data_IF_346058611729
#
_entry.id   IF_346058611729
#
_cell.length_a   1.000
_cell.length_b   1.000
_cell.length_c   1.000
_cell.angle_alpha   90.00
_cell.angle_beta   90.00
_cell.angle_gamma   90.00
#
_symmetry.space_group_name_H-M   'P 1'
#
loop_
_entity.id
_entity.type
_entity.pdbx_description
1 polymer ?
#
# COMPACT_ATOMS: atom_id res chain seq x y z
N UNK A 1 -16.81 55.31 -5.73
CA UNK A 1 -17.51 53.51 -5.45
C UNK A 1 -18.74 53.59 -4.86
N UNK A 2 -19.49 53.37 -5.54
CA UNK A 2 -21.07 53.07 -5.38
C UNK A 2 -21.20 52.16 -4.29
N UNK A 3 -21.60 52.46 -2.92
CA UNK A 3 -21.68 51.76 -1.69
C UNK A 3 -22.40 50.38 -2.05
N UNK A 4 -23.20 50.19 -3.23
CA UNK A 4 -24.15 48.78 -3.31
C UNK A 4 -22.93 47.96 -3.84
N UNK A 5 -22.23 48.20 -4.77
CA UNK A 5 -21.20 47.60 -5.08
C UNK A 5 -20.10 47.14 -4.30
N UNK A 6 -19.21 48.10 -2.96
CA UNK A 6 -18.62 47.41 -2.11
C UNK A 6 -19.20 46.62 -1.13
N UNK A 7 -20.48 46.76 -0.58
CA UNK A 7 -21.19 45.81 0.16
C UNK A 7 -21.65 45.17 -0.38
N UNK A 8 -21.92 44.34 -1.57
CA UNK A 8 -21.73 43.13 -2.59
C UNK A 8 -20.35 42.26 -2.71
N UNK A 9 -19.61 43.25 -3.04
CA UNK A 9 -18.65 42.55 -3.22
C UNK A 9 -17.44 42.13 -1.80
N UNK A 10 -17.65 42.77 -0.70
CA UNK A 10 -17.35 42.50 0.40
C UNK A 10 -18.08 41.19 1.02
N UNK A 11 -19.71 40.84 0.79
CA UNK A 11 -20.41 39.56 0.81
C UNK A 11 -20.03 38.84 -0.12
N UNK A 12 -19.56 38.82 -1.20
CA UNK A 12 -18.85 37.51 -1.30
C UNK A 12 -17.98 37.32 -1.37
N UNK A 13 -16.87 38.03 -0.73
CA UNK A 13 -15.38 38.19 -0.25
C UNK A 13 -15.19 37.10 1.04
N UNK A 14 -16.35 37.57 1.56
CA UNK A 14 -16.90 36.81 2.89
C UNK A 14 -17.52 35.32 3.05
N UNK A 15 -18.13 35.37 1.71
CA UNK A 15 -18.69 34.07 1.26
C UNK A 15 -17.54 33.04 1.29
N UNK A 16 -16.71 33.67 0.12
CA UNK A 16 -15.33 32.58 -0.46
C UNK A 16 -14.51 32.63 0.70
N UNK A 17 -14.25 33.61 1.33
CA UNK A 17 -13.72 33.20 2.70
C UNK A 17 -14.29 32.03 3.59
N UNK A 18 -15.10 31.84 4.02
CA UNK A 18 -15.70 30.91 4.66
C UNK A 18 -15.85 29.59 3.98
N UNK A 19 -16.10 29.42 2.79
CA UNK A 19 -16.23 28.13 1.97
C UNK A 19 -14.51 27.73 1.91
N UNK A 20 -13.12 28.80 1.87
CA UNK A 20 -12.47 28.61 1.71
C UNK A 20 -11.85 28.03 3.39
N UNK A 21 -11.99 28.64 4.35
CA UNK A 21 -12.05 28.01 5.20
C UNK A 21 -12.47 26.47 5.95
N UNK A 22 -13.88 26.21 5.71
CA UNK A 22 -14.39 24.98 5.77
C UNK A 22 -13.26 23.89 4.89
N UNK A 23 -13.53 24.37 3.45
CA UNK A 23 -12.32 23.33 2.66
C UNK A 23 -10.97 22.68 3.51
N UNK A 24 -10.67 23.93 4.01
CA UNK A 24 -9.38 24.08 4.31
C UNK A 24 -9.02 23.22 5.69
N UNK A 25 -9.96 23.32 6.46
CA UNK A 25 -10.22 22.29 7.58
C UNK A 25 -9.91 21.30 7.39
N UNK A 26 -10.97 20.62 5.87
CA UNK A 26 -11.10 19.48 5.62
C UNK A 26 -9.28 18.94 4.88
N UNK A 27 -9.16 19.79 4.10
CA UNK A 27 -7.95 19.75 3.92
C UNK A 27 -6.15 19.74 5.09
N UNK A 28 -6.48 19.94 6.32
CA UNK A 28 -5.86 20.02 7.27
C UNK A 28 -5.93 18.58 8.14
N UNK A 29 -7.13 18.52 8.15
CA UNK A 29 -7.35 17.05 8.93
C UNK A 29 -6.96 15.87 7.90
N UNK A 30 -6.72 15.41 6.79
CA UNK A 30 -6.50 14.57 5.69
C UNK A 30 -4.67 14.79 6.61
N UNK A 31 -3.86 15.95 6.82
CA UNK A 31 -2.60 15.87 6.69
C UNK A 31 -2.28 15.53 8.20
N UNK A 32 -3.19 15.14 8.97
CA UNK A 32 -2.79 15.17 10.49
C UNK A 32 -2.35 13.32 10.31
N UNK A 33 -1.06 13.11 11.05
CA UNK A 33 -1.05 11.44 10.79
C UNK A 33 -1.70 10.45 11.43
N UNK A 34 -2.20 9.06 10.74
CA UNK A 34 -2.77 8.38 11.64
C UNK A 34 -2.12 7.66 12.70
N UNK A 35 -2.74 7.29 13.82
CA UNK A 35 -2.35 7.11 14.91
C UNK A 35 -2.39 5.03 14.63
N UNK A 36 -1.29 4.45 15.06
CA UNK A 36 -1.52 3.10 14.94
C UNK A 36 -1.02 2.41 16.83
N UNK A 37 -1.64 1.13 16.68
CA UNK A 37 -1.25 0.38 17.97
C UNK A 37 -0.16 -0.18 18.34
N UNK A 38 0.90 0.34 18.85
CA UNK A 38 2.29 -0.01 19.05
C UNK A 38 2.62 -0.63 20.27
N UNK A 39 1.20 -1.06 20.86
CA UNK A 39 1.88 -2.02 22.19
C UNK A 39 2.04 -3.46 22.17
N UNK A 40 1.73 -3.75 20.89
CA UNK A 40 2.00 -5.25 20.40
C UNK A 40 3.55 -5.62 21.53
N UNK A 41 3.21 -6.52 22.06
CA UNK A 41 4.73 -7.44 22.69
C UNK A 41 5.76 -7.63 21.82
N UNK A 42 5.43 -7.70 20.77
CA UNK A 42 6.36 -8.54 19.49
C UNK A 42 7.38 -7.42 18.80
N UNK A 43 6.67 -6.38 19.04
CA UNK A 43 7.20 -4.96 18.41
C UNK A 43 8.73 -4.55 19.32
N UNK A 44 9.54 -4.54 18.17
CA UNK A 44 10.66 -4.59 19.26
C UNK A 44 11.50 -2.82 19.36
N UNK A 45 10.87 -2.23 17.93
CA UNK A 45 11.28 -0.87 18.22
C UNK A 45 10.44 -0.01 16.74
N UNK A 46 10.05 1.30 16.74
CA UNK A 46 9.86 1.85 15.51
C UNK A 46 11.14 3.03 15.42
N UNK A 47 11.28 2.57 13.64
CA UNK A 47 12.22 3.11 12.97
C UNK A 47 12.14 4.25 12.26
N UNK A 48 12.89 5.00 11.85
CA UNK A 48 12.38 5.91 10.70
C UNK A 48 13.33 5.48 9.35
N UNK A 49 12.57 6.29 8.55
CA UNK A 49 13.51 5.32 6.84
C UNK A 49 15.01 6.66 6.63
N UNK A 50 14.85 7.36 7.36
CA UNK A 50 15.48 8.79 7.86
C UNK A 50 16.80 8.13 8.28
N UNK A 51 17.07 7.04 9.25
CA UNK A 51 17.57 6.13 9.81
C UNK A 51 18.92 5.40 8.24
N UNK A 52 18.04 5.14 7.25
CA UNK A 52 18.66 4.58 6.16
C UNK A 52 19.25 5.62 4.58
N UNK A 53 18.53 7.12 5.28
CA UNK A 53 18.80 7.70 4.37
C UNK A 53 18.53 9.39 5.05
N UNK A 54 19.50 10.10 5.98
CA UNK A 54 19.45 11.11 6.47
C UNK A 54 18.92 12.34 6.02
N UNK A 55 18.98 12.38 4.76
CA UNK A 55 18.36 13.25 3.89
C UNK A 55 16.53 13.36 4.11
N UNK A 56 16.10 12.50 4.38
CA UNK A 56 15.05 12.14 5.01
C UNK A 56 14.01 12.93 6.07
N UNK A 57 14.89 13.31 6.84
CA UNK A 57 14.72 13.85 8.17
C UNK A 57 13.52 15.02 8.38
N UNK A 58 13.19 15.05 8.31
CA UNK A 58 12.02 16.19 9.05
C UNK A 58 11.25 16.16 7.32
N UNK A 59 11.33 15.61 6.25
CA UNK A 59 10.55 15.84 4.98
C UNK A 59 9.46 15.00 5.36
N UNK A 60 8.05 14.85 4.27
CA UNK A 60 6.90 14.33 4.64
C UNK A 60 7.21 12.70 3.96
N UNK A 61 8.90 12.60 3.46
CA UNK A 61 8.87 11.35 3.00
C UNK A 61 9.75 10.56 4.29
N UNK A 62 9.38 11.15 5.61
CA UNK A 62 10.51 10.14 6.41
C UNK A 62 9.34 9.07 7.71
N UNK A 63 8.64 7.93 6.80
CA UNK A 63 8.13 7.37 7.03
C UNK A 63 8.30 6.33 7.86
N UNK A 64 7.86 5.94 9.61
CA UNK A 64 8.05 4.72 10.18
C UNK A 64 8.05 2.94 9.77
N UNK A 65 8.88 2.18 9.88
CA UNK A 65 9.55 0.92 9.90
C UNK A 65 8.96 0.47 11.04
N UNK A 66 8.83 -0.39 11.18
CA UNK A 66 8.22 -1.13 12.52
C UNK A 66 8.50 -2.48 12.28
N UNK A 67 9.67 -2.60 13.36
CA UNK A 67 10.73 -3.49 13.62
C UNK A 67 10.33 -4.69 14.63
N UNK A 68 10.63 -5.95 14.14
CA UNK A 68 10.19 -7.33 14.86
C UNK A 68 11.44 -8.04 14.57
N UNK A 69 12.00 -8.20 15.86
CA UNK A 69 13.84 -9.00 16.21
C UNK A 69 13.10 -10.14 16.72
N UNK A 70 13.11 -11.34 16.70
CA UNK A 70 13.01 -12.13 17.75
C UNK A 70 14.14 -12.45 18.56
N UNK A 71 15.65 -11.93 18.18
CA UNK A 71 16.69 -12.10 18.70
C UNK A 71 17.07 -13.44 18.11
N UNK A 72 16.54 -14.30 17.25
CA UNK A 72 17.34 -15.64 16.93
C UNK A 72 17.48 -15.55 15.52
N UNK A 73 18.93 -15.86 14.94
CA UNK A 73 19.06 -15.58 13.74
C UNK A 73 18.20 -16.81 12.68
N UNK A 74 17.95 -16.13 11.55
CA UNK A 74 16.62 -16.84 10.59
C UNK A 74 16.94 -15.71 9.78
N UNK A 75 15.77 -15.78 8.35
CA UNK A 75 15.21 -15.18 7.91
C UNK A 75 15.11 -13.78 7.85
N UNK A 76 14.93 -12.48 6.44
CA UNK A 76 14.54 -11.56 6.97
C UNK A 76 14.17 -10.83 6.04
N UNK A 77 12.66 -10.64 6.48
CA UNK A 77 11.50 -9.99 5.46
C UNK A 77 11.02 -8.53 5.76
N UNK A 78 10.86 -7.88 4.08
CA UNK A 78 10.28 -6.61 4.56
C UNK A 78 8.74 -6.55 4.02
N UNK A 79 7.83 -6.06 4.45
CA UNK A 79 6.20 -6.18 4.21
C UNK A 79 5.96 -4.90 4.13
N UNK A 80 5.09 -4.39 2.97
CA UNK A 80 4.93 -3.14 3.15
C UNK A 80 3.92 -2.98 2.10
N UNK A 81 2.85 -2.14 2.59
CA UNK A 81 1.96 -1.34 1.62
C UNK A 81 1.95 -0.08 1.60
N UNK A 82 1.45 1.11 1.30
CA UNK A 82 1.10 2.61 1.12
C UNK A 82 2.13 3.00 0.22
N UNK A 83 2.53 1.92 -0.53
CA UNK A 83 2.99 2.35 -1.67
C UNK A 83 2.29 3.38 -3.19
N UNK A 84 1.21 3.50 -2.83
CA UNK A 84 0.22 4.24 -3.35
C UNK A 84 -1.18 4.36 -2.45
N UNK A 85 -1.33 5.69 -1.64
CA UNK A 85 -2.25 5.75 -0.32
C UNK A 85 -3.65 5.31 -0.87
N UNK A 86 -4.11 5.34 -1.82
CA UNK A 86 -4.94 4.71 -2.03
C UNK A 86 -5.60 3.32 -2.43
N UNK A 87 -4.36 2.26 -2.50
CA UNK A 87 -4.25 1.50 -2.44
C UNK A 87 -5.22 0.63 -0.60
N UNK A 88 -5.45 0.98 -0.05
CA UNK A 88 -5.97 0.26 0.86
C UNK A 88 -6.21 -0.79 1.53
N UNK A 89 -6.14 -2.04 0.98
CA UNK A 89 -5.96 -3.65 1.33
C UNK A 89 -4.64 -3.40 1.92
N UNK A 90 -3.67 -3.05 0.87
CA UNK A 90 -2.15 -3.18 1.55
C UNK A 90 -2.26 -2.54 2.44
N UNK A 91 -2.10 -1.60 2.66
CA UNK A 91 -1.98 -0.61 3.93
C UNK A 91 -2.73 -1.03 5.38
N UNK A 92 -4.23 -1.73 4.83
CA UNK A 92 -4.60 -2.40 6.36
C UNK A 92 -3.91 -3.68 6.65
N UNK A 93 -3.27 -4.46 5.34
CA UNK A 93 -2.77 -5.58 5.34
C UNK A 93 -1.39 -4.85 6.49
N UNK A 94 -1.12 -4.27 6.28
CA UNK A 94 0.77 -4.02 6.76
C UNK A 94 0.11 -3.74 8.12
N UNK A 95 -1.22 -2.76 8.59
CA UNK A 95 -1.34 -2.50 10.35
C UNK A 95 -1.65 -3.79 10.52
N UNK A 96 -2.45 -4.27 9.97
CA UNK A 96 -2.96 -5.73 10.45
C UNK A 96 -1.77 -6.34 10.95
N UNK A 97 -0.27 -6.63 10.11
CA UNK A 97 0.68 -7.04 10.56
C UNK A 97 1.67 -6.42 12.17
N UNK A 98 1.34 -5.45 12.12
CA UNK A 98 1.99 -4.10 12.96
C UNK A 98 1.13 -4.47 14.54
N UNK A 99 -0.20 -4.41 14.18
CA UNK A 99 -0.75 -5.18 15.68
C UNK A 99 -1.21 -6.97 15.87
N UNK A 100 -0.62 -7.31 15.34
CA UNK A 100 -0.86 -8.87 15.75
C UNK A 100 -0.11 -10.06 15.51
N UNK A 101 1.40 -9.43 15.03
CA UNK A 101 2.43 -10.35 14.23
C UNK A 101 2.94 -10.69 15.78
N UNK A 102 3.57 -12.06 15.69
CA UNK A 102 4.81 -12.53 17.24
C UNK A 102 5.69 -13.07 15.96
N UNK A 103 6.83 -12.77 16.14
CA UNK A 103 7.90 -13.19 15.91
C UNK A 103 9.06 -14.15 16.86
N UNK A 104 8.92 -15.48 16.21
CA UNK A 104 10.07 -16.73 16.84
C UNK A 104 11.05 -17.08 16.38
N UNK A 105 11.61 -16.52 15.23
CA UNK A 105 12.70 -16.91 14.76
C UNK A 105 12.97 -16.30 13.20
N UNK A 106 14.23 -15.57 13.05
CA UNK A 106 14.24 -14.08 12.32
C UNK A 106 13.70 -13.23 12.62
N UNK A 107 13.74 -11.91 11.61
CA UNK A 107 13.32 -10.65 11.68
C UNK A 107 12.50 -10.27 10.43
N UNK A 108 11.64 -9.21 11.22
CA UNK A 108 10.53 -8.52 10.15
C UNK A 108 10.37 -7.11 10.50
N UNK A 109 10.69 -6.40 8.92
CA UNK A 109 9.93 -5.14 9.02
C UNK A 109 8.82 -5.05 7.95
N UNK A 110 8.22 -3.80 8.86
CA UNK A 110 6.96 -3.86 8.71
C UNK A 110 6.56 -1.89 7.74
N UNK A 111 6.39 -1.87 6.71
CA UNK A 111 6.03 -0.08 6.45
C UNK A 111 4.54 0.01 5.39
N UNK A 112 3.42 0.45 6.49
CA UNK A 112 2.09 0.46 6.43
C UNK A 112 2.29 1.75 5.44
N UNK A 113 3.22 2.62 5.31
CA UNK A 113 3.15 4.18 4.85
C UNK A 113 3.99 4.34 3.86
N UNK A 114 4.53 3.35 2.92
CA UNK A 114 5.55 3.85 2.27
C UNK A 114 5.81 5.12 1.40
N UNK A 115 5.02 5.53 1.05
CA UNK A 115 4.55 6.66 0.85
C UNK A 115 3.87 8.00 1.44
N UNK A 116 4.61 8.18 2.44
CA UNK A 116 3.79 8.90 3.46
C UNK A 116 3.38 10.29 3.06
N UNK A 117 4.03 10.83 2.10
CA UNK A 117 3.56 12.05 1.37
C UNK A 117 2.40 11.94 1.01
N UNK A 118 1.54 10.69 0.34
CA UNK A 118 0.52 10.33 -0.66
C UNK A 118 -0.78 10.23 0.31
N UNK A 119 -0.55 10.13 1.36
CA UNK A 119 -1.41 9.74 2.45
C UNK A 119 -1.87 11.67 3.32
N UNK A 120 -1.55 12.70 2.32
CA UNK A 120 -2.19 14.45 2.71
C UNK A 120 -2.57 14.82 1.84
N UNK A 121 -3.17 13.91 0.62
CA UNK A 121 -4.09 14.59 -0.32
C UNK A 121 -4.78 13.34 -1.14
N UNK A 122 -6.09 13.94 -1.45
CA UNK A 122 -6.61 12.95 -2.23
C UNK A 122 -6.73 13.06 -4.01
N UNK A 123 -6.76 12.66 -4.75
CA UNK A 123 -6.80 13.03 -6.43
C UNK A 123 -7.70 13.81 -6.35
N UNK A 124 -7.01 15.37 -7.12
CA UNK A 124 -8.01 16.37 -7.42
C UNK A 124 -8.96 15.95 -8.45
N UNK A 125 -10.43 16.53 -8.16
CA UNK A 125 -11.62 16.47 -9.09
C UNK A 125 -12.37 15.42 -8.84
N UNK A 126 -12.00 14.33 -7.86
CA UNK A 126 -12.57 12.90 -7.39
C UNK A 126 -13.39 12.96 -6.96
N UNK A 127 -13.47 13.95 -5.99
CA UNK A 127 -14.80 14.18 -4.35
C UNK A 127 -14.40 13.18 -4.09
N UNK A 128 -13.33 12.30 -3.46
CA UNK A 128 -13.10 11.00 -2.84
C UNK A 128 -12.81 11.43 -1.43
N UNK A 129 -13.64 10.39 -0.86
CA UNK A 129 -13.27 10.20 0.87
C UNK A 129 -12.11 10.41 1.36
N UNK A 130 -11.83 10.81 2.75
CA UNK A 130 -10.06 11.21 3.02
C UNK A 130 -9.93 10.03 3.59
N UNK A 131 -11.14 9.30 4.85
CA UNK A 131 -10.72 8.61 5.49
C UNK A 131 -11.57 7.55 5.59
N UNK A 132 -11.18 5.63 6.05
CA UNK A 132 -11.99 4.86 6.33
C UNK A 132 -12.38 4.76 7.61
N UNK A 133 -13.31 4.39 8.48
CA UNK A 133 -13.56 4.15 9.59
C UNK A 133 -13.91 3.10 10.25
N UNK A 134 -13.62 2.57 11.20
CA UNK A 134 -13.92 1.44 11.81
C UNK A 134 -14.46 0.97 13.02
N UNK A 135 -15.57 0.93 13.83
CA UNK A 135 -16.44 1.23 14.65
C UNK A 135 -15.90 -0.66 15.89
N UNK A 136 -15.01 -0.18 16.71
CA UNK A 136 -14.62 -1.76 17.35
C UNK A 136 -15.59 -2.58 18.25
N UNK A 137 -15.16 -3.57 18.82
CA UNK A 137 -16.35 -4.09 19.49
C UNK A 137 -16.48 -3.13 20.74
N UNK A 138 -15.65 -2.89 21.41
CA UNK A 138 -15.60 -1.57 22.55
C UNK A 138 -16.42 -0.23 22.19
N UNK A 139 -16.75 -0.15 21.17
CA UNK A 139 -17.43 1.22 20.90
C UNK A 139 -16.34 2.29 20.52
N UNK A 140 -15.01 1.88 20.50
CA UNK A 140 -14.21 2.89 19.62
C UNK A 140 -13.91 2.95 18.24
N UNK A 141 -14.14 4.31 17.88
CA UNK A 141 -13.75 4.12 15.96
C UNK A 141 -12.02 4.22 16.10
N UNK A 142 -11.60 2.89 15.21
CA UNK A 142 -10.45 3.13 14.33
C UNK A 142 -10.54 4.13 12.89
N UNK A 143 -9.82 5.26 12.26
CA UNK A 143 -9.95 6.22 11.57
C UNK A 143 -8.44 5.79 10.78
N UNK A 144 -8.57 5.95 9.63
CA UNK A 144 -7.26 5.56 8.54
C UNK A 144 -7.76 6.36 7.37
N UNK A 145 -6.72 7.15 6.93
CA UNK A 145 -6.47 7.87 6.01
C UNK A 145 -6.85 7.35 4.75
N UNK A 146 -7.54 7.68 4.02
CA UNK A 146 -7.27 7.11 2.09
C UNK A 146 -6.86 8.59 1.04
N UNK A 147 -4.87 8.59 1.02
CA UNK A 147 -4.55 9.23 0.26
C UNK A 147 -4.61 9.11 -1.17
N UNK A 148 -3.76 9.40 -2.21
CA UNK A 148 -3.80 9.20 -3.63
C UNK A 148 -2.74 8.75 -4.18
N UNK A 149 -2.50 8.29 -5.46
CA UNK A 149 -1.43 7.60 -6.13
C UNK A 149 -0.08 8.02 -5.96
N UNK A 150 -0.17 9.31 -5.72
CA UNK A 150 1.52 10.12 -6.05
C UNK A 150 1.21 10.88 -4.89
N UNK A 151 2.72 11.17 -4.63
CA UNK A 151 3.15 12.26 -3.31
C UNK A 151 2.12 13.47 -3.59
N UNK A 152 2.09 14.18 -2.51
CA UNK A 152 1.69 15.83 -2.26
C UNK A 152 2.28 16.68 -3.16
N UNK A 153 1.69 17.62 -4.20
CA UNK A 153 2.45 17.91 -4.81
C UNK A 153 3.38 19.38 -4.03
N UNK A 154 2.37 19.42 -3.12
CA UNK A 154 3.24 20.58 -2.02
C UNK A 154 4.50 20.30 -1.51
N UNK A 155 4.62 18.80 -1.49
CA UNK A 155 5.87 18.14 -0.68
C UNK A 155 7.14 17.73 -2.08
N UNK A 156 6.53 18.10 -3.34
CA UNK A 156 7.85 17.85 -3.85
C UNK A 156 7.20 18.54 -5.41
N UNK A 157 7.77 19.73 -5.43
CA UNK A 157 7.66 21.07 -6.72
C UNK A 157 9.10 21.30 -6.46
N UNK A 158 9.51 21.79 -7.94
CA UNK A 158 8.32 21.33 -9.31
C UNK A 158 8.52 19.94 -9.64
N UNK A 159 7.87 19.59 -10.29
CA UNK A 159 7.92 18.58 -11.60
C UNK A 159 8.92 19.12 -12.38
N UNK A 160 10.02 18.13 -13.07
CA UNK A 160 11.15 18.61 -14.77
C UNK A 160 9.86 18.50 -15.26
N UNK A 161 10.66 18.85 -16.61
CA UNK A 161 9.68 18.78 -17.80
C UNK A 161 10.49 17.47 -18.14
N UNK A 162 11.18 16.86 -17.97
CA UNK A 162 11.83 15.26 -18.55
C UNK A 162 12.47 14.91 -17.32
N UNK A 163 12.76 13.64 -17.14
CA UNK A 163 13.84 13.00 -16.10
C UNK A 163 14.11 11.54 -16.70
N UNK A 164 15.37 11.35 -16.32
CA UNK A 164 15.87 9.61 -16.70
C UNK A 164 16.24 9.55 -15.23
N UNK A 165 15.22 8.52 -14.55
CA UNK A 165 15.62 7.98 -13.78
C UNK A 165 16.86 6.71 -13.48
N UNK A 166 17.22 6.47 -11.91
CA UNK A 166 18.13 5.05 -11.76
C UNK A 166 18.14 4.14 -12.51
N UNK A 167 16.80 3.44 -12.72
CA UNK A 167 16.16 2.13 -13.22
C UNK A 167 16.45 2.46 -14.74
N UNK A 168 16.62 3.90 -15.45
CA UNK A 168 16.59 3.66 -16.91
C UNK A 168 15.14 4.15 -17.15
N UNK A 169 14.50 4.53 -16.35
CA UNK A 169 12.37 4.59 -16.89
C UNK A 169 13.04 6.26 -17.75
N UNK A 170 12.44 6.97 -18.42
CA UNK A 170 12.43 8.19 -18.98
C UNK A 170 10.81 8.61 -18.77
N UNK A 171 10.58 9.86 -18.17
CA UNK A 171 9.79 10.19 -17.48
C UNK A 171 9.68 11.76 -18.92
N UNK A 172 9.17 11.77 -19.44
CA UNK A 172 8.84 12.74 -19.99
C UNK A 172 7.00 13.55 -20.21
N UNK A 173 6.70 14.35 -20.93
CA UNK A 173 5.59 15.05 -21.11
C UNK A 173 4.42 14.70 -20.42
N UNK A 174 2.83 13.57 -21.01
CA UNK A 174 1.87 13.57 -19.80
C UNK A 174 2.52 12.84 -18.45
N UNK A 175 3.53 12.03 -18.76
CA UNK A 175 4.20 11.02 -17.66
C UNK A 175 4.81 11.89 -16.09
N UNK A 176 4.89 12.80 -16.90
CA UNK A 176 6.25 13.72 -16.01
C UNK A 176 5.45 13.44 -14.46
N UNK A 177 4.35 13.28 -14.03
CA UNK A 177 3.73 13.42 -12.76
C UNK A 177 4.17 12.56 -11.76
N UNK A 178 4.34 11.08 -12.65
CA UNK A 178 4.78 9.80 -12.38
C UNK A 178 6.33 9.79 -11.62
N UNK A 179 7.04 11.22 -11.42
CA UNK A 179 8.49 11.71 -10.73
C UNK A 179 8.09 11.88 -9.34
N UNK A 180 6.39 11.51 -8.59
CA UNK A 180 6.08 11.39 -7.43
C UNK A 180 5.40 10.11 -7.35
N UNK A 181 5.34 9.30 -8.10
CA UNK A 181 5.10 8.00 -7.92
C UNK A 181 5.94 7.11 -7.12
N UNK A 182 5.91 6.76 -6.34
CA UNK A 182 6.60 5.70 -5.26
C UNK A 182 7.35 4.26 -6.28
N UNK A 183 6.23 4.03 -7.00
CA UNK A 183 6.61 2.44 -8.03
C UNK A 183 6.53 2.76 -9.27
N UNK A 184 7.77 3.78 -9.65
CA UNK A 184 8.09 4.28 -10.87
C UNK A 184 9.51 4.73 -10.89
N UNK A 185 9.89 4.62 -9.14
CA UNK A 185 11.02 6.06 -8.75
C UNK A 185 12.06 4.77 -8.09
N UNK A 186 12.29 3.59 -7.67
CA UNK A 186 13.12 2.75 -7.58
C UNK A 186 14.51 2.39 -8.38
N UNK A 187 15.48 2.33 -8.26
CA UNK A 187 15.81 1.95 -7.05
C UNK A 187 16.32 3.34 -6.09
N UNK A 188 16.05 4.58 -6.62
CA UNK A 188 15.73 5.43 -6.09
C UNK A 188 17.40 6.44 -6.10
N UNK A 189 17.54 7.33 -5.54
CA UNK A 189 18.60 8.40 -5.50
C UNK A 189 18.86 8.90 -3.52
N UNK A 190 19.93 8.82 -3.14
CA UNK A 190 20.21 9.44 -2.16
C UNK A 190 20.03 10.95 -2.09
N UNK A 191 20.38 11.48 -3.13
CA UNK A 191 19.85 12.98 -2.95
C UNK A 191 19.22 13.27 -4.20
N UNK A 192 17.88 13.40 -4.29
CA UNK A 192 16.86 13.79 -5.22
C UNK A 192 15.78 14.44 -5.18
N UNK A 193 15.10 14.07 -5.90
CA UNK A 193 13.35 14.14 -5.89
C UNK A 193 13.16 13.39 -4.46
N UNK A 194 11.70 14.14 -3.27
CA UNK A 194 11.80 13.28 -2.65
C UNK A 194 11.03 12.06 -2.42
N UNK A 195 10.26 11.54 -3.85
CA UNK A 195 10.03 10.18 -4.25
C UNK A 195 11.45 9.51 -4.05
N UNK A 196 12.13 9.86 -4.98
CA UNK A 196 13.34 9.06 -5.22
C UNK A 196 14.35 9.05 -3.97
N UNK A 197 14.36 9.98 -2.80
CA UNK A 197 14.74 9.95 -2.12
C UNK A 197 14.38 8.62 -0.54
N UNK A 198 13.11 8.33 -0.51
CA UNK A 198 12.47 7.23 -0.28
C UNK A 198 12.97 6.29 -0.79
N UNK A 199 12.73 5.95 -2.05
CA UNK A 199 12.94 4.61 -2.83
C UNK A 199 14.72 4.11 -2.39
N UNK A 200 15.09 5.29 -2.61
CA UNK A 200 16.52 4.73 -2.31
C UNK A 200 17.07 4.47 -0.25
N UNK A 201 16.04 4.95 0.24
CA UNK A 201 16.12 4.27 1.91
C UNK A 201 15.51 3.50 2.21
N UNK A 202 14.54 2.72 1.07
CA UNK A 202 13.89 1.70 1.05
C UNK A 202 14.60 0.23 0.66
N UNK A 203 15.72 0.73 -0.52
CA UNK A 203 16.41 0.20 -1.08
C UNK A 203 17.94 0.24 -0.12
N UNK A 204 18.35 0.88 0.43
CA UNK A 204 19.30 1.09 1.93
C UNK A 204 19.03 0.40 3.12
N UNK A 205 17.41 0.10 3.06
CA UNK A 205 17.12 -1.05 4.27
C UNK A 205 16.88 -1.93 3.78
N UNK A 206 16.65 -2.58 2.49
CA UNK A 206 16.79 -3.60 2.08
C UNK A 206 18.19 -4.38 2.43
N UNK A 207 19.44 -3.45 1.55
CA UNK A 207 20.94 -3.62 1.23
C UNK A 207 21.50 -3.89 2.93
N UNK A 208 21.31 -3.17 3.81
CA UNK A 208 22.07 -3.19 5.02
C UNK A 208 21.31 -4.00 6.62
N UNK A 209 19.73 -4.84 6.66
CA UNK A 209 19.19 -5.44 6.90
C UNK A 209 19.41 -6.83 6.16
N UNK A 210 20.13 -6.92 5.25
CA UNK A 210 20.32 -8.49 4.06
C UNK A 210 18.87 -8.87 3.95
N UNK A 211 17.58 -8.23 4.05
CA UNK A 211 16.38 -8.46 3.44
C UNK A 211 16.35 -10.23 2.17
N UNK A 212 15.55 -10.81 3.05
CA UNK A 212 16.05 -11.73 1.95
C UNK A 212 14.80 -11.93 1.00
N UNK A 213 13.09 -11.27 1.62
CA UNK A 213 12.51 -11.76 0.82
C UNK A 213 11.35 -9.88 1.15
N UNK A 214 11.50 -9.56 -0.02
CA UNK A 214 10.30 -8.07 -0.04
C UNK A 214 9.01 -8.73 -0.96
N UNK A 215 8.40 -7.99 0.12
CA UNK A 215 6.48 -8.16 -0.47
C UNK A 215 6.16 -6.66 -0.39
N UNK A 216 5.82 -6.17 -1.66
CA UNK A 216 4.89 -4.62 -1.68
C UNK A 216 3.78 -5.09 -2.22
N UNK A 217 2.89 -4.38 -1.26
CA UNK A 217 1.71 -4.58 -1.67
C UNK A 217 0.68 -3.08 -2.42
N UNK A 218 0.06 -3.79 -3.92
CA UNK A 218 -0.49 -3.09 -4.84
C UNK A 218 -1.89 -3.64 -4.82
N UNK A 219 -2.69 -2.65 -5.01
CA UNK A 219 -4.02 -2.78 -5.91
C UNK A 219 -4.37 -2.54 -7.33
N UNK A 220 -4.46 -3.39 -8.01
CA UNK A 220 -5.17 -3.36 -9.42
C UNK A 220 -6.72 -3.09 -9.61
N UNK A 221 -6.68 -1.94 -10.75
CA UNK A 221 -8.02 -1.46 -11.48
C UNK A 221 -8.87 -2.51 -12.24
N UNK A 222 -9.87 -2.89 -12.04
CA UNK A 222 -11.10 -3.84 -12.84
C UNK A 222 -10.29 -3.88 -14.40
N UNK A 223 -9.90 -2.70 -15.15
CA UNK A 223 -8.92 -3.05 -16.41
C UNK A 223 -8.11 -3.65 -16.33
N UNK A 224 -7.36 -3.58 -14.83
CA UNK A 224 -5.90 -3.71 -15.17
C UNK A 224 -5.53 -5.95 -15.54
N UNK A 225 -4.76 -6.27 -16.54
CA UNK A 225 -4.44 -7.23 -16.78
C UNK A 225 -3.73 -8.76 -15.35
N UNK A 226 -3.32 -7.49 -14.60
CA UNK A 226 -2.42 -8.29 -13.71
C UNK A 226 -3.71 -7.94 -12.10
N UNK A 227 -4.56 -8.35 -12.37
CA UNK A 227 -5.66 -8.41 -10.98
C UNK A 227 -5.67 -9.48 -10.75
N UNK A 228 -5.26 -10.13 -8.91
CA UNK A 228 -4.93 -11.04 -7.98
C UNK A 228 -3.63 -11.84 -8.95
N UNK A 229 -2.73 -10.73 -9.43
CA UNK A 229 -1.02 -11.73 -9.64
C UNK A 229 0.02 -10.86 -8.77
N UNK A 230 0.92 -11.81 -8.01
CA UNK A 230 1.92 -11.82 -8.14
C UNK A 230 3.16 -11.81 -8.72
N UNK A 231 3.55 -10.51 -8.84
CA UNK A 231 4.61 -10.31 -10.20
C UNK A 231 6.15 -10.26 -8.94
N UNK A 232 6.62 -11.12 -9.67
CA UNK A 232 7.90 -12.13 -9.28
C UNK A 232 8.99 -11.16 -10.11
N UNK A 233 10.21 -11.19 -9.14
CA UNK A 233 11.54 -10.92 -10.38
C UNK A 233 12.22 -12.26 -10.02
N UNK A 234 12.97 -12.57 -11.43
CA UNK A 234 13.47 -13.92 -11.59
C UNK A 234 14.42 -14.67 -10.75
N UNK A 235 14.92 -14.11 -9.47
CA UNK A 235 15.23 -14.57 -8.38
C UNK A 235 13.99 -15.26 -7.17
N UNK A 236 13.25 -14.35 -7.80
CA UNK A 236 12.10 -14.76 -6.66
C UNK A 236 10.66 -15.92 -7.26
N UNK A 237 10.88 -15.69 -8.75
CA UNK A 237 10.15 -17.13 -9.51
C UNK A 237 9.44 -18.05 -8.57
N UNK A 238 10.63 -19.44 -8.05
CA UNK A 238 10.43 -20.46 -7.46
C UNK A 238 10.19 -19.71 -6.31
N UNK A 239 10.19 -19.08 -5.46
CA UNK A 239 9.50 -18.39 -3.64
C UNK A 239 8.39 -18.42 -4.23
N UNK A 240 8.16 -17.68 -5.33
CA UNK A 240 6.23 -17.13 -5.57
C UNK A 240 5.36 -18.11 -6.05
N UNK A 241 6.23 -19.28 -6.70
CA UNK A 241 5.91 -20.75 -7.05
C UNK A 241 5.20 -21.33 -5.61
N UNK A 242 6.39 -21.48 -4.86
CA UNK A 242 6.00 -22.44 -3.69
C UNK A 242 5.05 -21.67 -3.09
N UNK A 243 4.89 -20.19 -3.03
CA UNK A 243 3.90 -20.06 -1.90
C UNK A 243 1.88 -19.85 -2.57
N UNK A 244 2.31 -19.22 -4.02
CA UNK A 244 0.89 -19.40 -4.63
C UNK A 244 0.76 -21.25 -3.79
N UNK A 245 1.19 -22.12 -4.48
CA UNK A 245 0.65 -23.61 -4.37
C UNK A 245 0.55 -23.65 -2.80
N UNK A 246 1.36 -23.04 -1.83
CA UNK A 246 0.76 -23.54 -0.23
C UNK A 246 -0.31 -22.74 0.28
N UNK A 247 -0.51 -21.48 -0.50
CA UNK A 247 -1.86 -20.72 -0.35
C UNK A 247 -3.30 -21.46 -0.93
N UNK A 248 -2.74 -21.77 -2.14
CA UNK A 248 -4.28 -22.88 -2.75
C UNK A 248 -4.16 -24.12 -1.70
N UNK A 249 -3.31 -25.02 -1.35
CA UNK A 249 -3.52 -25.95 -0.21
C UNK A 249 -4.08 -25.40 0.92
N UNK A 250 -4.01 -24.23 1.79
CA UNK A 250 -4.50 -23.65 3.20
C UNK A 250 -6.02 -23.79 2.30
N UNK A 251 -6.09 -22.70 0.93
CA UNK A 251 -7.61 -22.67 0.88
C UNK A 251 -8.69 -23.65 0.74
N UNK A 252 -8.20 -24.94 -0.35
CA UNK A 252 -8.38 -26.35 0.11
C UNK A 252 -9.05 -26.73 1.47
N UNK A 253 -8.20 -26.89 2.31
CA UNK A 253 -8.42 -27.38 3.48
C UNK A 253 -9.08 -26.66 4.63
N UNK A 254 -9.28 -25.40 4.02
CA UNK A 254 -10.74 -24.97 4.73
C UNK A 254 -11.80 -24.53 4.11
N UNK A 255 -11.54 -25.47 3.00
CA UNK A 255 -13.05 -25.55 2.21
C UNK A 255 -13.39 -24.81 0.46
N UNK A 256 -12.21 -24.09 0.52
CA UNK A 256 -12.38 -23.83 -0.99
C UNK A 256 -11.37 -23.93 -1.42
N UNK A 257 -12.62 -25.04 -2.79
CA UNK A 257 -11.89 -25.98 -3.06
C UNK A 257 -11.33 -25.50 -4.67
N UNK A 258 -11.71 -24.51 -5.08
CA UNK A 258 -11.19 -23.79 -6.07
C UNK A 258 -9.79 -22.65 -6.04
N UNK A 259 -9.19 -22.67 -4.74
CA UNK A 259 -8.58 -22.32 -4.08
C UNK A 259 -8.80 -20.51 -4.19
N UNK A 260 -7.52 -19.85 -4.09
CA UNK A 260 -7.27 -18.47 -4.59
C UNK A 260 -7.19 -18.09 -5.83
N UNK A 261 -8.00 -16.96 -5.95
CA UNK A 261 -7.92 -16.71 -7.38
C UNK A 261 -6.12 -16.04 -7.95
N UNK A 262 -5.15 -16.84 -6.80
CA UNK A 262 -3.73 -16.13 -7.30
C UNK A 262 -3.16 -16.87 -8.76
N UNK A 263 -2.81 -15.71 -9.36
CA UNK A 263 -1.51 -16.18 -10.57
C UNK A 263 -0.60 -15.63 -10.11
N UNK A 264 0.53 -16.44 -10.85
CA UNK A 264 2.23 -15.71 -10.79
C UNK A 264 2.22 -15.32 -12.82
N UNK A 265 2.90 -13.97 -12.03
CA UNK A 265 3.85 -13.51 -13.24
C UNK A 265 5.46 -13.37 -13.67
N UNK A 266 6.23 -13.43 -14.45
CA UNK A 266 7.60 -12.69 -13.95
C UNK A 266 7.80 -11.14 -14.48
N UNK A 267 8.33 -10.28 -13.19
CA UNK A 267 8.83 -9.08 -13.56
C UNK A 267 9.59 -9.14 -14.75
N UNK A 268 8.83 -8.25 -15.88
CA UNK A 268 9.87 -7.89 -17.27
C UNK A 268 10.62 -7.17 -16.84
N UNK A 269 12.02 -7.61 -18.13
CA UNK A 269 12.94 -6.53 -18.14
C UNK A 269 13.05 -5.04 -18.41
N UNK A 270 11.56 -4.79 -18.60
CA UNK A 270 11.77 -3.53 -18.87
C UNK A 270 10.82 -2.90 -17.94
N UNK A 271 10.27 -3.07 -17.04
CA UNK A 271 9.93 -2.92 -15.66
C UNK A 271 10.52 -2.05 -14.89
N UNK A 272 10.91 -0.74 -15.75
CA UNK A 272 12.05 0.27 -15.03
C UNK A 272 11.22 0.90 -13.83
N UNK A 273 11.71 1.06 -12.49
CA UNK A 273 11.19 2.13 -11.58
C UNK A 273 10.43 1.41 -10.73
N UNK A 274 9.40 0.13 -11.26
CA UNK A 274 8.76 -0.70 -10.28
C UNK A 274 9.82 -1.42 -9.32
N UNK A 275 9.24 -1.56 -8.07
CA UNK A 275 9.76 -2.38 -7.19
C UNK A 275 10.52 -3.87 -7.10
N UNK A 276 9.14 -4.52 -7.38
CA UNK A 276 9.84 -5.77 -8.01
C UNK A 276 11.16 -6.29 -9.04
N UNK A 277 11.06 -5.08 -9.69
CA UNK A 277 12.48 -5.06 -11.05
C UNK A 277 13.17 -4.53 -10.33
N UNK A 278 13.35 -3.31 -9.93
CA UNK A 278 14.37 -2.47 -9.56
C UNK A 278 14.97 -2.56 -7.92
N UNK A 279 14.43 -3.34 -7.07
CA UNK A 279 15.26 -3.30 -6.07
C UNK A 279 15.57 -5.35 -6.43
N UNK A 280 14.51 -6.09 -7.24
CA UNK A 280 15.04 -7.05 -7.90
C UNK A 280 16.45 -7.21 -8.11
N UNK A 281 16.88 -6.05 -8.76
CA UNK A 281 18.28 -5.68 -10.10
C UNK A 281 19.82 -5.31 -9.17
N UNK A 282 18.77 -4.49 -8.16
CA UNK A 282 20.20 -3.76 -7.20
C UNK A 282 20.10 -3.85 -5.81
N UNK A 283 19.66 -5.12 -5.35
CA UNK A 283 20.07 -5.51 -3.50
C UNK A 283 19.58 -7.14 -4.48
N UNK A 284 20.41 -7.96 -2.84
CA UNK A 284 20.02 -9.56 -3.16
C UNK A 284 18.47 -10.04 -2.82
N UNK A 285 17.52 -9.55 -1.94
CA UNK A 285 16.30 -9.86 -2.08
C UNK A 285 15.78 -10.28 -2.97
N UNK A 286 14.63 -11.35 -2.53
CA UNK A 286 13.52 -11.92 -3.55
C UNK A 286 12.64 -10.85 -3.80
N UNK A 287 12.52 -9.82 -4.34
CA UNK A 287 11.83 -9.37 -4.63
C UNK A 287 10.50 -9.55 -5.68
N UNK A 288 9.14 -9.20 -4.57
CA UNK A 288 8.19 -9.32 -4.92
C UNK A 288 7.21 -8.13 -5.18
N UNK A 289 6.28 -8.22 -5.65
CA UNK A 289 4.67 -7.07 -5.87
C UNK A 289 3.24 -8.24 -6.08
N UNK A 290 2.66 -7.79 -5.55
CA UNK A 290 1.34 -8.50 -5.43
C UNK A 290 0.45 -7.27 -5.37
N UNK A 291 -0.78 -7.65 -6.39
CA UNK A 291 -1.99 -6.75 -7.13
C UNK A 291 -3.23 -7.60 -6.90
N UNK A 292 -3.87 -7.02 -5.74
CA UNK A 292 -5.43 -7.23 -5.54
C UNK A 292 -6.33 -6.65 -6.34
N UNK A 293 -7.60 -7.03 -6.27
CA UNK A 293 -9.10 -6.16 -6.98
C UNK A 293 -9.04 -4.95 -6.34
N UNK A 294 -9.09 -4.03 -7.15
CA UNK A 294 -9.54 -2.61 -6.35
C UNK A 294 -10.50 -1.80 -7.35
N UNK A 295 -11.83 -1.45 -7.36
CA UNK A 295 -12.90 -0.84 -8.07
C UNK A 295 -12.44 0.57 -7.99
N UNK A 296 -11.94 1.43 -6.74
CA UNK A 296 -11.43 2.37 -7.00
C UNK A 296 -10.38 2.93 -7.61
N UNK A 297 -9.50 2.44 -8.05
CA UNK A 297 -8.27 2.81 -9.06
C UNK A 297 -9.12 2.97 -10.86
N UNK A 298 -9.90 2.09 -11.39
CA UNK A 298 -10.21 2.21 -11.81
C UNK A 298 -11.01 3.54 -12.74
N UNK A 299 -11.11 3.88 -13.73
CA UNK A 299 -11.80 4.67 -14.49
C UNK A 299 -13.42 4.89 -14.45
N UNK A 300 -14.21 3.83 -14.24
CA UNK A 300 -15.68 3.46 -14.40
C UNK A 300 -16.24 3.35 -13.51
N UNK A 301 -15.50 3.25 -11.93
CA UNK A 301 -16.00 3.36 -10.76
C UNK A 301 -17.12 4.34 -10.15
N UNK A 302 -17.97 4.14 -9.42
CA UNK A 302 -19.10 5.13 -8.74
C UNK A 302 -18.55 6.07 -7.99
N UNK A 303 -19.42 7.12 -7.55
CA UNK A 303 -18.34 8.04 -6.71
C UNK A 303 -17.63 7.41 -5.81
N UNK A 304 -16.45 7.75 -5.51
CA UNK A 304 -16.12 7.22 -4.28
C UNK A 304 -16.07 7.86 -3.07
N UNK A 305 -17.25 7.31 -2.07
CA UNK A 305 -17.13 7.39 -0.85
C UNK A 305 -16.69 5.83 -0.24
N UNK A 306 -16.55 6.38 1.35
CA UNK A 306 -15.92 5.23 2.05
C UNK A 306 -16.94 3.87 1.84
N UNK A 307 -17.78 3.76 1.54
CA UNK A 307 -18.57 2.39 1.24
C UNK A 307 -18.23 2.24 0.16
N UNK A 308 -18.00 2.80 -1.35
CA UNK A 308 -17.05 2.27 -2.26
C UNK A 308 -15.71 1.36 -2.17
N UNK A 309 -15.39 2.29 -1.36
CA UNK A 309 -13.64 2.40 -1.06
C UNK A 309 -13.56 0.90 0.43
N UNK A 310 -14.46 0.59 0.98
CA UNK A 310 -14.64 -0.28 2.28
C UNK A 310 -15.40 -1.55 1.40
N UNK A 311 -17.02 -1.89 0.78
CA UNK A 311 -17.03 -2.81 0.69
C UNK A 311 -16.50 -2.82 -1.33
N UNK A 312 -16.40 -2.14 -1.82
CA UNK A 312 -15.96 -2.43 -3.08
C UNK A 312 -17.13 -2.44 -4.39
N UNK A 313 -18.33 -2.42 -3.87
CA UNK A 313 -19.25 -2.25 -4.85
C UNK A 313 -19.33 -1.00 -5.80
N UNK A 314 -19.63 -1.75 -6.85
CA UNK A 314 -20.11 -0.45 -7.93
C UNK A 314 -20.67 -0.64 -9.10
N UNK A 315 -21.90 -0.19 -9.29
CA UNK A 315 -23.17 -0.82 -10.27
C UNK A 315 -22.17 -0.77 -11.31
N UNK A 316 -21.79 0.21 -12.07
CA UNK A 316 -20.84 0.68 -12.80
C UNK A 316 -20.43 -0.66 -13.60
N UNK A 317 -19.31 -1.10 -11.92
CA UNK A 317 -18.29 -2.14 -12.98
C UNK A 317 -19.23 -3.43 -13.10
N UNK A 318 -19.92 -3.71 -12.08
CA UNK A 318 -21.29 -4.76 -12.28
C UNK A 318 -21.34 -4.70 -13.82
N UNK A 319 -22.01 -3.65 -14.19
CA UNK A 319 -22.52 -3.53 -15.56
C UNK A 319 -21.47 -3.73 -16.50
N UNK A 320 -20.74 -3.27 -16.45
CA UNK A 320 -19.75 -3.28 -17.11
C UNK A 320 -18.88 -5.23 -17.48
N UNK A 321 -18.83 -6.12 -16.15
CA UNK A 321 -18.34 -7.10 -16.10
C UNK A 321 -19.74 -7.91 -17.03
N UNK A 322 -21.21 -7.72 -16.97
CA UNK A 322 -22.40 -7.78 -17.03
C UNK A 322 -22.17 -8.14 -19.20
N UNK A 323 -21.42 -6.93 -19.55
CA UNK A 323 -21.13 -6.65 -20.89
C UNK A 323 -20.30 -7.42 -21.80
N UNK A 324 -18.91 -7.89 -20.91
CA UNK A 324 -17.98 -8.66 -21.03
C UNK A 324 -16.68 -7.69 -21.62
N UNK A 325 -16.60 -7.00 -21.04
CA UNK A 325 -15.82 -5.89 -21.25
C UNK A 325 -14.70 -5.65 -20.92
N UNK A 326 -14.10 -6.48 -19.30
CA UNK A 326 -13.30 -6.62 -18.53
C UNK A 326 -12.95 -7.77 -19.07
N UNK A 327 -11.63 -7.95 -18.93
CA UNK A 327 -10.49 -9.31 -19.07
C UNK A 327 -9.95 -10.15 -17.42
N UNK A 328 -10.18 -9.28 -16.56
CA UNK A 328 -9.17 -10.13 -15.52
C UNK A 328 -9.87 -9.41 -13.61
N UNK A 329 -10.45 -8.09 -13.82
CA UNK A 329 -11.16 -7.53 -12.72
C UNK A 329 -12.31 -7.57 -13.10
N UNK A 330 -13.24 -9.36 -13.31
CA UNK A 330 -14.05 -8.97 -12.92
C UNK A 330 -15.38 -8.73 -11.63
N UNK A 331 -16.26 -7.76 -11.39
CA UNK A 331 -16.72 -7.60 -9.91
C UNK A 331 -18.08 -8.00 -10.53
N UNK A 332 -19.01 -9.29 -9.50
CA UNK A 332 -19.94 -9.02 -9.21
C UNK A 332 -20.71 -8.00 -8.04
N UNK A 333 -22.14 -8.07 -8.17
CA UNK A 333 -22.80 -7.77 -7.07
C UNK A 333 -22.32 -7.89 -5.55
N UNK A 334 -21.64 -8.65 -5.75
CA UNK A 334 -20.65 -8.99 -4.50
C UNK A 334 -19.37 -8.23 -3.80
N UNK A 335 -19.22 -7.19 -4.60
CA UNK A 335 -18.32 -6.37 -4.68
C UNK A 335 -16.71 -7.20 -4.28
N UNK A 336 -16.04 -6.32 -3.85
CA UNK A 336 -14.67 -6.58 -3.92
C UNK A 336 -13.95 -5.98 -2.15
N UNK A 337 -14.70 -6.31 -1.32
CA UNK A 337 -14.75 -6.19 0.39
C UNK A 337 -13.14 -5.81 0.30
N UNK A 338 -12.77 -5.30 1.44
CA UNK A 338 -11.33 -4.50 2.26
C UNK A 338 -10.81 -5.58 3.08
N UNK A 339 -11.68 -6.43 3.83
CA UNK A 339 -11.37 -7.59 4.25
C UNK A 339 -10.86 -8.46 3.62
N UNK A 340 -11.85 -8.67 2.12
CA UNK A 340 -11.26 -9.82 0.94
C UNK A 340 -9.95 -9.36 0.65
N UNK A 341 -9.21 -8.13 0.17
CA UNK A 341 -8.44 -7.47 -0.77
C UNK A 341 -7.23 -7.96 0.36
N UNK A 342 -7.22 -7.09 1.91
CA UNK A 342 -6.44 -7.48 2.88
C UNK A 342 -5.81 -8.72 3.16
N UNK A 343 -7.16 -10.03 3.26
CA UNK A 343 -7.00 -11.11 3.92
C UNK A 343 -5.85 -12.03 2.82
N UNK A 344 -6.20 -11.65 1.26
CA UNK A 344 -5.26 -11.96 -0.05
C UNK A 344 -3.80 -11.51 0.21
N UNK A 345 -3.63 -10.10 0.78
CA UNK A 345 -2.84 -9.91 0.82
C UNK A 345 -1.53 -10.46 1.82
N UNK A 346 -2.64 -10.66 2.99
CA UNK A 346 -2.07 -11.11 4.47
C UNK A 346 -1.33 -12.67 3.71
N UNK A 347 -2.53 -13.37 2.65
CA UNK A 347 -2.16 -14.79 2.30
C UNK A 347 -0.79 -15.02 1.55
N UNK A 348 -0.97 -13.91 1.03
CA UNK A 348 0.29 -14.12 -0.02
C UNK A 348 1.37 -13.78 0.26
N UNK A 349 1.38 -12.67 1.43
CA UNK A 349 2.95 -12.17 2.26
C UNK A 349 3.20 -13.64 3.24
N UNK A 350 2.41 -14.24 3.98
CA UNK A 350 2.41 -14.87 5.00
C UNK A 350 3.16 -16.58 4.37
N UNK A 351 3.12 -16.81 2.77
CA UNK A 351 3.05 -17.66 2.05
C UNK A 351 4.45 -17.61 1.90
N UNK A 352 4.96 -16.57 1.23
CA UNK A 352 5.86 -16.14 0.89
C UNK A 352 7.05 -16.40 1.67
N UNK A 353 7.23 -15.65 3.16
CA UNK A 353 7.31 -16.01 3.91
C UNK A 353 8.00 -17.57 4.48
N UNK A 354 6.44 -18.27 4.67
CA UNK A 354 6.84 -19.74 4.89
C UNK A 354 7.30 -20.65 3.65
N UNK A 355 7.25 -20.07 2.54
CA UNK A 355 8.62 -20.87 1.32
C UNK A 355 9.51 -20.58 1.57
N UNK A 356 9.88 -19.28 2.19
CA UNK A 356 11.58 -18.68 2.34
C UNK A 356 12.13 -20.35 3.22
N UNK A 357 11.86 -20.43 4.11
CA UNK A 357 11.96 -21.28 5.25
C UNK A 357 11.94 -22.84 4.66
N UNK A 358 10.85 -23.46 3.49
CA UNK A 358 10.88 -24.35 3.07
C UNK A 358 12.30 -24.61 1.80
N UNK A 359 12.64 -23.25 0.75
CA UNK A 359 13.44 -23.33 0.18
C UNK A 359 14.69 -23.40 0.67
N UNK A 360 14.77 -22.72 1.78
CA UNK A 360 15.85 -22.16 2.47
C UNK A 360 15.99 -21.78 4.11
N UNK A 361 16.26 -23.73 4.35
CA UNK A 361 16.03 -23.76 5.32
C UNK A 361 17.03 -22.81 6.83
N UNK A 362 17.81 -22.08 6.32
CA UNK A 362 19.14 -20.86 6.74
C UNK A 362 18.30 -19.56 7.13
N UNK A 363 17.26 -19.61 6.18
CA UNK A 363 16.73 -18.25 5.92
C UNK A 363 14.87 -18.51 6.77
N UNK A 364 14.98 -19.49 7.29
CA UNK A 364 13.61 -19.69 7.85
C UNK A 364 13.29 -18.08 9.00
N UNK A 365 11.96 -17.58 8.65
CA UNK A 365 11.01 -16.29 9.66
C UNK A 365 10.13 -17.23 10.02
N UNK A 366 10.06 -17.31 11.28
CA UNK A 366 8.49 -17.56 11.94
C UNK A 366 7.98 -16.59 12.53
N UNK A 367 6.49 -16.72 11.89
CA UNK A 367 5.84 -15.54 12.16
C UNK A 367 4.12 -16.31 12.68
N UNK A 368 3.85 -15.86 13.70
CA UNK A 368 2.54 -16.20 14.18
C UNK A 368 1.65 -15.23 14.67
N UNK A 369 0.23 -15.38 15.51
CA UNK A 369 -0.27 -14.29 15.81
C UNK A 369 -1.44 -13.44 14.64
N UNK A 370 -1.04 -13.31 12.95
CA UNK A 370 -1.80 -13.08 12.66
C UNK A 370 -3.27 -13.94 12.10
N UNK A 371 -4.68 -12.92 12.20
CA UNK A 371 -5.71 -13.45 11.51
C UNK A 371 -5.81 -14.42 10.38
N UNK A 372 -6.84 -15.61 10.18
CA UNK A 372 -6.65 -16.36 9.31
C UNK A 372 -7.53 -15.56 8.34
N UNK A 373 -7.48 -15.74 7.11
CA UNK A 373 -7.89 -15.20 5.83
C UNK A 373 -9.53 -15.53 6.22
N UNK A 374 -10.04 -16.74 6.97
CA UNK A 374 -11.55 -16.62 7.45
C UNK A 374 -11.71 -15.65 8.48
N UNK A 375 -10.89 -15.27 9.62
CA UNK A 375 -11.13 -14.29 10.23
C UNK A 375 -11.38 -12.91 9.97
N UNK A 376 -10.48 -12.83 8.89
CA UNK A 376 -10.38 -11.44 8.22
C UNK A 376 -12.27 -11.37 7.41
N UNK A 377 -12.52 -12.03 6.90
CA UNK A 377 -13.50 -12.26 6.02
C UNK A 377 -14.85 -12.22 6.83
N UNK A 378 -14.60 -12.67 8.00
CA UNK A 378 -16.11 -12.98 8.78
C UNK A 378 -15.99 -12.24 9.92
N UNK A 379 -15.28 -11.74 10.32
CA UNK A 379 -15.18 -10.47 12.03
C UNK A 379 -14.70 -9.73 11.20
N UNK A 380 -14.50 -9.24 10.30
CA UNK A 380 -13.96 -7.95 9.56
C UNK A 380 -13.07 -7.05 10.07
N UNK A 381 -12.55 -5.99 9.90
CA UNK A 381 -11.49 -5.16 10.53
C UNK A 381 -12.08 -4.80 12.38
N UNK A 382 -12.93 -4.56 12.32
CA UNK A 382 -13.71 -4.47 13.51
C UNK A 382 -13.60 -5.31 14.98
N UNK A 383 -13.54 -6.68 14.51
CA UNK A 383 -12.98 -7.59 14.74
C UNK A 383 -11.54 -7.69 15.39
N UNK A 384 -10.86 -6.84 14.24
CA UNK A 384 -9.28 -7.84 14.32
C UNK A 384 -8.40 -6.52 15.07
N UNK A 385 -8.45 -5.00 14.48
CA UNK A 385 -7.82 -4.04 14.96
C UNK A 385 -8.07 -3.63 16.30
N UNK A 386 -7.02 -3.33 17.16
CA UNK A 386 -6.62 -2.89 18.20
C UNK A 386 -7.49 -1.93 18.79
N UNK A 387 -7.53 -1.33 19.91
CA UNK A 387 -8.14 0.11 20.20
C UNK A 387 -6.59 0.64 20.28
N UNK A 388 -6.63 2.08 20.01
CA UNK A 388 -5.63 3.04 20.07
C UNK A 388 -5.39 3.64 21.57
N UNK A 389 -6.80 3.19 22.55
CA UNK A 389 -6.31 4.01 24.07
C UNK A 389 -6.96 2.63 25.18
#
# INVERSE_FOLDING_TARGET
>A
MNTKHILRNVVVLLAALALAFLAGQEFYDLQQPDEFYTANPALTRIAKLSEYNPNLKGTAGDTDIYVFDSGVPGGVALVYGGTHANETAAVMSAITYIENVSVSQGKLFVIPQANLSAFSATLPLRAQASHMNFTLTDGSTRQVRIGTRLANPVHQWPDPNYRLNTSGRMLQHGEIAEIRNLNRNHPGLEEGYLVEMVCYGIRKLVETENVDVLYDGHEASPEFRAVNFLIAHERAMDLGSAAILNANLDAMMEGNMDGYPFKLDRSGATSWGLSHRALGDNTNAMATLFESLNPVMGFCHDKVTEELVKDGISPNYVKITELGLLSSGELTEAGSPIELRAAYHMEMSRHLIGALGELYPEKTLTISGLPTFNDLVTNGFEGILKPLK
#
